data_IF_061378384718
#
_entry.id   IF_061378384718
#
_cell.length_a   1.000
_cell.length_b   1.000
_cell.length_c   1.000
_cell.angle_alpha   90.00
_cell.angle_beta   90.00
_cell.angle_gamma   90.00
#
_symmetry.space_group_name_H-M   'P 1'
#
loop_
_entity.id
_entity.type
_entity.pdbx_description
1 polymer ?
#
# COMPACT_ATOMS: atom_id res chain seq x y z
N UNK A 1 2.37 10.21 -34.27
CA UNK A 1 2.82 10.63 -32.73
C UNK A 1 2.18 9.15 -31.85
N UNK A 2 0.83 8.91 -31.90
CA UNK A 2 0.43 7.76 -31.51
C UNK A 2 0.82 6.21 -32.16
N UNK A 3 1.39 6.16 -33.35
CA UNK A 3 2.03 4.87 -33.57
C UNK A 3 3.08 4.74 -33.02
N UNK A 4 4.08 6.08 -32.91
CA UNK A 4 5.58 5.70 -32.60
C UNK A 4 5.67 5.68 -30.90
N UNK A 5 4.62 5.87 -30.26
CA UNK A 5 4.40 5.69 -28.79
C UNK A 5 3.92 3.90 -28.68
N UNK A 6 3.58 3.18 -29.67
CA UNK A 6 3.15 1.96 -29.29
C UNK A 6 4.32 1.50 -29.71
N UNK A 7 5.39 1.58 -30.26
CA UNK A 7 6.12 0.60 -30.87
C UNK A 7 7.47 0.53 -30.14
N UNK A 8 7.59 2.17 -29.44
CA UNK A 8 8.44 1.81 -27.98
C UNK A 8 8.05 0.80 -27.06
N UNK A 9 6.45 1.29 -26.51
CA UNK A 9 6.04 0.06 -25.69
C UNK A 9 6.67 -1.38 -25.79
N UNK A 10 6.24 -1.83 -27.22
CA UNK A 10 6.38 -2.84 -27.33
C UNK A 10 8.12 -3.22 -27.31
N UNK A 11 8.48 -2.33 -27.62
CA UNK A 11 10.21 -2.70 -27.24
C UNK A 11 10.85 -2.44 -25.87
N UNK A 12 10.15 -1.90 -24.75
CA UNK A 12 10.48 -2.13 -23.50
C UNK A 12 9.65 -3.69 -23.29
N UNK A 13 8.61 -4.24 -23.96
CA UNK A 13 8.12 -5.27 -22.34
C UNK A 13 8.95 -6.57 -23.67
N UNK A 14 9.50 -6.66 -24.71
CA UNK A 14 10.67 -7.20 -25.23
C UNK A 14 12.21 -7.01 -24.22
N UNK A 15 12.32 -5.79 -23.85
CA UNK A 15 13.39 -5.88 -22.91
C UNK A 15 13.33 -6.23 -21.08
N UNK A 16 12.13 -6.79 -21.03
CA UNK A 16 11.73 -7.10 -19.81
C UNK A 16 12.45 -8.14 -19.30
N UNK A 17 14.09 -8.01 -18.32
CA UNK A 17 14.37 -8.57 -17.47
C UNK A 17 14.29 -10.01 -17.08
N UNK A 18 14.33 -11.03 -16.77
CA UNK A 18 14.24 -12.30 -15.33
C UNK A 18 14.06 -12.04 -14.22
N UNK A 19 14.45 -10.48 -13.98
CA UNK A 19 14.68 -9.87 -12.92
C UNK A 19 13.38 -8.72 -12.63
N UNK A 20 12.94 -8.58 -13.68
CA UNK A 20 11.50 -7.69 -13.32
C UNK A 20 10.20 -8.71 -12.98
N UNK A 21 10.54 -9.69 -13.71
CA UNK A 21 9.62 -10.55 -13.72
C UNK A 21 9.54 -11.16 -12.02
N UNK A 22 10.72 -11.51 -11.66
CA UNK A 22 10.74 -11.61 -9.72
C UNK A 22 10.08 -10.32 -8.99
N UNK A 23 10.56 -9.54 -9.57
CA UNK A 23 10.12 -8.12 -8.46
C UNK A 23 8.30 -8.64 -8.76
N UNK A 24 7.52 -8.52 -9.87
CA UNK A 24 6.41 -8.39 -10.55
C UNK A 24 5.84 -9.55 -9.43
N UNK A 25 6.14 -10.94 -9.38
CA UNK A 25 6.05 -12.39 -8.51
C UNK A 25 6.03 -12.26 -7.26
N UNK A 26 7.16 -11.16 -6.44
CA UNK A 26 7.27 -11.31 -5.46
C UNK A 26 6.35 -10.03 -4.43
N UNK A 27 5.97 -9.12 -5.53
CA UNK A 27 5.16 -8.62 -5.01
C UNK A 27 3.64 -8.98 -5.25
N UNK A 28 3.42 -9.34 -5.99
CA UNK A 28 1.93 -10.20 -6.07
C UNK A 28 1.81 -11.31 -5.23
N UNK A 29 3.14 -12.00 -4.79
CA UNK A 29 2.83 -12.75 -4.02
C UNK A 29 2.93 -12.51 -2.15
N UNK A 30 3.47 -11.32 -1.87
CA UNK A 30 3.47 -10.60 -0.64
C UNK A 30 1.79 -9.87 -0.73
N UNK A 31 1.52 -9.13 -1.66
CA UNK A 31 -0.19 -8.76 -1.98
C UNK A 31 -1.05 -9.85 -1.14
N UNK A 32 -1.22 -10.66 -2.33
CA UNK A 32 -1.96 -11.87 -1.71
C UNK A 32 -2.02 -12.82 -1.10
N UNK A 33 -0.85 -13.31 -0.84
CA UNK A 33 -0.77 -14.30 0.44
C UNK A 33 -0.38 -13.39 1.36
N UNK A 34 0.42 -12.29 2.14
CA UNK A 34 0.80 -11.60 3.17
C UNK A 34 -0.31 -10.93 3.54
N UNK A 35 -0.89 -9.96 2.39
CA UNK A 35 -1.59 -8.93 2.60
C UNK A 35 -3.27 -9.23 2.53
N UNK A 36 -3.90 -10.06 1.90
CA UNK A 36 -4.59 -10.80 1.71
C UNK A 36 -5.05 -11.85 2.63
N UNK A 37 -4.51 -12.98 3.06
CA UNK A 37 -4.85 -13.94 4.02
C UNK A 37 -4.48 -13.37 5.70
N UNK A 38 -3.73 -12.21 5.55
CA UNK A 38 -3.97 -11.68 7.22
C UNK A 38 -4.59 -10.74 7.37
N UNK A 39 -5.44 -9.96 6.80
CA UNK A 39 -6.74 -8.87 6.32
C UNK A 39 -7.50 -9.73 6.81
N UNK A 40 -7.62 -11.04 5.99
CA UNK A 40 -8.85 -11.99 6.47
C UNK A 40 -9.02 -12.59 7.91
N UNK A 41 -7.48 -13.29 8.40
CA UNK A 41 -7.71 -13.73 9.20
C UNK A 41 -7.97 -12.90 10.51
N UNK A 42 -7.01 -11.51 10.35
CA UNK A 42 -7.35 -10.26 11.46
C UNK A 42 -9.07 -10.15 11.33
N UNK A 43 -9.72 -9.93 10.26
CA UNK A 43 -11.36 -9.59 10.38
C UNK A 43 -11.75 -10.65 10.74
N UNK A 44 -11.33 -11.79 11.02
CA UNK A 44 -12.10 -13.13 11.13
C UNK A 44 -11.79 -13.21 13.02
N UNK A 45 -10.67 -12.99 13.73
CA UNK A 45 -10.43 -12.77 14.83
C UNK A 45 -11.06 -11.20 15.97
N UNK A 46 -10.50 -10.28 15.41
CA UNK A 46 -11.25 -8.81 16.11
C UNK A 46 -12.81 -8.17 15.82
N UNK A 47 -13.46 -8.76 14.77
CA UNK A 47 -14.46 -8.59 13.57
C UNK A 47 -14.13 -7.21 12.77
N UNK A 48 -15.40 -7.35 11.83
CA UNK A 48 -15.08 -6.36 11.05
C UNK A 48 -15.37 -4.73 11.15
N UNK A 49 -16.25 -4.58 12.49
CA UNK A 49 -16.29 -3.31 12.88
C UNK A 49 -15.16 -2.66 13.90
N UNK A 50 -14.05 -3.75 13.99
CA UNK A 50 -12.94 -2.72 15.17
C UNK A 50 -11.40 -3.29 14.13
N UNK A 51 -11.79 -3.93 13.20
CA UNK A 51 -10.66 -4.51 12.01
C UNK A 51 -10.47 -3.05 10.40
N UNK A 52 -11.75 -2.53 10.57
CA UNK A 52 -12.48 -1.43 9.30
C UNK A 52 -11.76 -0.24 9.88
N UNK A 53 -11.50 0.44 11.09
CA UNK A 53 -11.06 1.47 11.24
C UNK A 53 -9.33 0.99 11.53
N UNK A 54 -9.05 -0.14 12.03
CA UNK A 54 -7.49 -0.28 11.64
C UNK A 54 -6.77 -0.36 10.31
N UNK A 55 -7.50 -0.83 9.32
CA UNK A 55 -7.17 -0.69 7.84
C UNK A 55 -7.49 0.84 7.50
N UNK A 56 -8.21 1.66 7.79
CA UNK A 56 -8.28 2.97 7.90
C UNK A 56 -6.65 3.48 8.08
N UNK A 57 -5.84 2.77 8.98
CA UNK A 57 -4.60 3.49 9.61
C UNK A 57 -3.47 3.49 8.81
N UNK A 58 -3.76 2.38 7.64
CA UNK A 58 -2.58 1.87 6.32
C UNK A 58 -2.05 3.25 6.00
N UNK A 59 -2.36 4.42 5.90
CA UNK A 59 -1.58 5.39 5.58
C UNK A 59 -0.36 5.44 6.70
N UNK A 60 -0.34 5.69 7.72
CA UNK A 60 0.69 5.49 8.98
C UNK A 60 1.85 4.64 8.37
N UNK A 61 1.27 3.74 8.65
CA UNK A 61 2.05 2.00 8.06
C UNK A 61 2.88 2.65 6.74
N UNK A 62 2.29 2.84 5.91
CA UNK A 62 2.68 2.67 4.69
C UNK A 62 4.00 4.32 4.88
N UNK A 63 3.58 5.71 5.27
CA UNK A 63 4.41 6.59 5.42
C UNK A 63 6.17 6.02 6.46
N UNK A 64 5.55 4.90 7.74
CA UNK A 64 7.03 4.71 8.65
C UNK A 64 7.41 4.00 7.90
N UNK A 65 6.89 2.64 7.11
CA UNK A 65 7.77 2.05 6.08
C UNK A 65 8.41 2.83 5.05
N UNK A 66 8.06 3.77 4.54
CA UNK A 66 8.78 4.67 3.34
C UNK A 66 10.22 5.25 3.95
N UNK A 67 9.89 6.14 5.43
CA UNK A 67 10.89 6.47 5.74
C UNK A 67 12.08 5.68 6.56
N UNK A 68 11.40 4.67 6.82
CA UNK A 68 12.40 3.06 7.47
C UNK A 68 13.34 3.05 6.25
N UNK A 69 12.39 2.23 5.37
CA UNK A 69 13.31 1.50 4.45
C UNK A 69 13.64 1.67 3.14
N UNK A 70 12.91 3.12 2.56
CA UNK A 70 13.51 4.12 1.89
C UNK A 70 14.09 5.33 1.73
N UNK A 71 14.24 5.87 3.09
CA UNK A 71 15.11 6.61 3.75
C UNK A 71 14.19 8.37 3.68
N UNK A 72 13.33 8.13 3.09
CA UNK A 72 12.70 9.32 2.97
C UNK A 72 12.49 10.81 4.25
N UNK A 73 12.92 11.91 3.81
CA UNK A 73 12.83 12.89 5.30
C UNK A 73 11.36 13.12 5.38
N UNK A 74 10.51 12.54 6.19
CA UNK A 74 8.84 13.03 6.23
C UNK A 74 8.91 14.36 6.42
N UNK A 75 7.91 15.15 5.26
CA UNK A 75 7.72 16.66 4.83
C UNK A 75 6.33 16.83 6.23
N UNK A 76 6.23 17.87 6.29
CA UNK A 76 5.62 18.39 7.47
C UNK A 76 3.93 18.21 7.12
N UNK A 77 4.18 18.17 5.72
CA UNK A 77 2.40 17.52 5.46
C UNK A 77 2.20 16.47 5.46
N UNK A 78 3.69 15.26 5.52
CA UNK A 78 3.54 13.81 5.83
C UNK A 78 2.50 14.00 6.99
N UNK A 79 3.12 14.41 8.54
CA UNK A 79 2.98 14.70 10.02
C UNK A 79 1.00 14.95 9.95
N UNK A 80 1.37 16.26 9.41
CA UNK A 80 -0.47 16.40 9.38
C UNK A 80 -1.57 15.79 8.79
N UNK A 81 -0.99 14.76 7.63
CA UNK A 81 -1.76 13.67 6.82
C UNK A 81 -2.08 12.90 8.01
N UNK A 82 -1.18 12.24 8.54
CA UNK A 82 -0.94 11.20 9.69
C UNK A 82 -1.93 11.83 10.79
N UNK A 83 -1.88 12.58 10.96
CA UNK A 83 -2.61 13.44 12.46
C UNK A 83 -4.04 13.27 11.90
N UNK A 84 -4.58 13.88 10.63
CA UNK A 84 -5.92 14.10 10.02
C UNK A 84 -6.23 12.50 9.83
N UNK A 85 -6.13 11.79 9.58
CA UNK A 85 -6.09 10.34 9.37
C UNK A 85 -6.80 9.89 10.24
N UNK A 86 -5.76 9.29 11.27
CA UNK A 86 -5.88 9.00 12.85
C UNK A 86 -6.66 9.93 13.23
N UNK A 87 -6.94 11.29 13.43
CA UNK A 87 -8.06 11.66 13.90
C UNK A 87 -9.67 11.29 13.76
N UNK A 88 -10.25 11.14 11.80
CA UNK A 88 -10.79 10.35 11.57
C UNK A 88 -11.29 8.96 11.97
N UNK A 89 -10.71 8.30 11.79
CA UNK A 89 -10.64 7.25 12.06
C UNK A 89 -11.27 6.95 13.82
N UNK A 90 -10.47 7.97 14.56
CA UNK A 90 -11.06 7.59 15.78
C UNK A 90 -12.49 8.28 16.05
N UNK A 91 -13.09 9.50 15.29
CA UNK A 91 -14.20 9.83 15.44
C UNK A 91 -15.12 8.54 14.40
N UNK A 92 -14.78 7.95 13.74
CA UNK A 92 -15.79 6.76 13.48
C UNK A 92 -15.80 5.96 14.00
N UNK A 93 -14.48 5.13 14.76
CA UNK A 93 -14.78 3.93 15.50
C UNK A 93 -15.48 4.72 17.00
N UNK A 94 -15.67 6.11 17.66
CA UNK A 94 -16.41 6.24 18.51
C UNK A 94 -17.58 6.59 18.45
N UNK A 95 -18.38 6.64 17.17
CA UNK A 95 -19.93 6.91 16.62
C UNK A 95 -20.35 5.68 16.61
N UNK A 96 -20.04 4.50 17.45
CA UNK A 96 -20.45 3.39 17.50
C UNK A 96 -20.60 3.05 19.05
#
# INVERSE_FOLDING_TARGET
>A
MFSLSLSTQFNEFEKLAVSDFLWFFSAGLTSFAAGRLLNYVGIKNIGVSKASPLFGTSPLFAALLAIIILGETPTIMLGIGIILVTFGIILITKSK
#
